data_IF_083897493212
#
_entry.id   IF_083897493212
#
_cell.length_a   1.000
_cell.length_b   1.000
_cell.length_c   1.000
_cell.angle_alpha   90.00
_cell.angle_beta   90.00
_cell.angle_gamma   90.00
#
_symmetry.space_group_name_H-M   'P 1'
#
loop_
_entity.id
_entity.type
_entity.pdbx_description
1 polymer ?
#
# COMPACT_ATOMS: atom_id res chain seq x y z
N UNK A 1 -4.14 11.10 15.17
CA UNK A 1 -4.21 12.06 13.85
C UNK A 1 -3.91 13.42 14.59
N UNK A 2 -3.59 14.20 13.55
CA UNK A 2 -2.81 15.55 14.07
C UNK A 2 -3.03 15.98 12.66
N UNK A 3 -3.94 17.22 12.63
CA UNK A 3 -4.44 17.82 11.53
C UNK A 3 -2.78 18.61 10.78
N UNK A 4 -2.32 19.14 11.30
CA UNK A 4 -0.99 19.47 11.10
C UNK A 4 -0.03 18.31 9.96
N UNK A 5 -0.49 17.28 10.47
CA UNK A 5 -0.33 15.98 9.01
C UNK A 5 -1.01 16.49 7.41
N UNK A 6 -1.19 17.49 7.39
CA UNK A 6 -1.90 17.77 5.74
C UNK A 6 -1.24 19.02 5.85
N UNK A 7 -0.63 19.40 6.63
CA UNK A 7 -0.47 20.81 6.12
C UNK A 7 1.23 20.91 5.10
N UNK A 8 1.43 22.05 4.58
CA UNK A 8 2.43 22.29 3.52
C UNK A 8 3.65 22.11 4.44
N UNK A 9 3.69 22.37 5.39
CA UNK A 9 4.88 22.39 6.78
C UNK A 9 6.00 21.01 6.53
N UNK A 10 4.31 19.95 7.39
CA UNK A 10 4.41 18.48 7.07
C UNK A 10 5.08 18.22 5.77
N UNK A 11 4.41 18.75 4.84
CA UNK A 11 5.05 18.13 3.24
C UNK A 11 6.52 18.42 3.27
N UNK A 12 6.70 19.78 3.51
CA UNK A 12 7.92 19.97 3.39
C UNK A 12 9.07 19.33 4.50
N UNK A 13 9.10 18.90 5.51
CA UNK A 13 9.36 18.37 6.42
C UNK A 13 9.98 16.99 5.83
N UNK A 14 8.90 16.44 5.69
CA UNK A 14 8.88 14.86 4.87
C UNK A 14 9.49 14.44 3.66
N UNK A 15 9.88 15.85 2.67
CA UNK A 15 10.15 15.98 1.46
C UNK A 15 11.96 15.61 1.78
N UNK A 16 12.24 17.00 2.79
CA UNK A 16 13.55 17.21 3.19
C UNK A 16 14.05 16.12 4.12
N UNK A 17 13.01 15.28 5.43
CA UNK A 17 13.93 14.12 5.80
C UNK A 17 14.07 12.87 5.19
N UNK A 18 13.38 13.09 3.47
CA UNK A 18 13.33 11.74 3.06
C UNK A 18 14.73 12.09 1.98
N UNK A 19 15.13 13.08 1.54
CA UNK A 19 16.10 13.28 0.68
C UNK A 19 17.23 13.26 2.26
N UNK A 20 17.38 13.45 3.41
CA UNK A 20 18.72 13.52 4.45
C UNK A 20 18.83 12.15 4.08
N UNK A 21 17.88 11.31 4.84
CA UNK A 21 18.31 10.19 4.94
C UNK A 21 18.62 9.00 3.68
N UNK A 22 18.37 9.57 2.69
CA UNK A 22 18.57 8.73 1.31
C UNK A 22 20.35 9.48 0.74
N UNK A 23 19.98 10.42 1.12
CA UNK A 23 21.54 11.51 1.00
C UNK A 23 22.81 10.65 1.45
N UNK A 24 22.31 10.55 3.07
CA UNK A 24 23.32 10.09 4.19
C UNK A 24 23.35 8.58 3.87
N UNK A 25 22.28 7.66 3.87
CA UNK A 25 22.85 6.39 3.54
C UNK A 25 23.37 6.17 2.55
N UNK A 26 23.15 6.91 1.41
CA UNK A 26 23.89 6.49 -0.18
C UNK A 26 23.73 5.46 -0.21
N UNK A 27 22.41 4.74 -0.46
CA UNK A 27 21.97 3.28 -0.70
C UNK A 27 22.41 2.94 -2.40
N UNK A 28 23.72 1.72 -2.37
CA UNK A 28 23.69 1.01 -3.57
C UNK A 28 23.07 0.10 -3.99
N UNK A 29 22.31 -0.95 -3.39
CA UNK A 29 21.78 -2.38 -3.36
C UNK A 29 20.58 -2.56 -3.06
N UNK A 30 20.13 -1.12 -2.72
CA UNK A 30 18.46 -0.96 -2.18
C UNK A 30 17.86 0.48 -2.27
N UNK A 31 16.43 0.29 -2.02
CA UNK A 31 15.75 1.50 -2.40
C UNK A 31 15.12 2.40 -0.84
N UNK A 32 15.31 3.30 -0.30
CA UNK A 32 14.68 3.86 0.59
C UNK A 32 12.76 3.73 -0.11
N UNK A 33 11.91 3.67 1.35
CA UNK A 33 10.21 3.57 0.65
C UNK A 33 9.84 4.39 1.80
N UNK A 34 8.34 4.72 2.11
CA UNK A 34 7.51 5.07 3.00
C UNK A 34 6.47 4.30 2.61
N UNK A 35 5.57 3.71 3.76
CA UNK A 35 3.99 3.13 3.65
C UNK A 35 3.40 5.03 3.74
N UNK A 36 2.29 4.49 2.97
CA UNK A 36 0.81 5.44 3.42
C UNK A 36 0.28 5.16 4.76
N UNK A 37 -0.20 6.59 5.06
CA UNK A 37 -1.25 5.82 6.68
C UNK A 37 -2.53 6.59 6.15
N UNK A 38 -3.35 5.92 6.87
CA UNK A 38 -4.46 6.54 6.64
C UNK A 38 -5.18 8.13 7.09
N UNK A 39 -3.90 8.73 7.47
CA UNK A 39 -4.39 9.91 8.62
C UNK A 39 -3.17 10.97 8.16
N UNK A 40 -1.94 10.65 7.47
CA UNK A 40 -1.04 11.51 7.06
C UNK A 40 -0.74 11.86 5.49
N UNK A 41 -0.20 12.58 5.23
CA UNK A 41 0.53 12.36 3.54
C UNK A 41 0.90 11.21 3.05
N UNK A 42 1.45 10.86 1.99
CA UNK A 42 0.60 10.80 1.28
C UNK A 42 -0.81 9.93 1.11
N UNK A 43 -1.87 10.79 0.87
CA UNK A 43 -2.90 10.21 0.67
C UNK A 43 -3.72 8.88 -0.85
N UNK A 44 -3.01 9.26 -1.62
CA UNK A 44 -2.90 8.44 -2.67
C UNK A 44 -2.32 8.63 -3.53
N UNK A 45 -2.57 7.81 -4.89
CA UNK A 45 -1.73 7.96 -5.72
C UNK A 45 -0.55 9.32 -6.19
N UNK A 46 -1.92 10.37 -6.59
CA UNK A 46 -1.19 11.44 -7.29
C UNK A 46 -0.21 12.16 -6.60
N UNK A 47 -0.64 12.35 -4.50
CA UNK A 47 0.00 12.88 -3.54
C UNK A 47 1.49 11.60 -3.61
N UNK A 48 1.78 10.55 -4.02
CA UNK A 48 2.80 9.87 -4.31
C UNK A 48 3.57 10.43 -4.78
N UNK A 49 3.18 10.30 -6.26
CA UNK A 49 3.87 11.04 -7.89
C UNK A 49 4.30 12.35 -7.65
N UNK A 50 3.64 13.23 -6.47
CA UNK A 50 4.35 14.42 -6.42
C UNK A 50 5.13 14.51 -5.25
N UNK A 51 5.47 13.57 -3.96
CA UNK A 51 6.21 13.44 -3.34
C UNK A 51 7.39 12.73 -3.91
N UNK A 52 7.40 11.69 -4.76
CA UNK A 52 8.47 11.27 -5.18
C UNK A 52 9.26 12.45 -6.40
N UNK A 53 8.72 13.18 -7.14
CA UNK A 53 8.98 14.78 -8.18
C UNK A 53 9.75 15.54 -6.86
N UNK A 54 9.03 15.58 -5.60
CA UNK A 54 9.84 16.79 -4.89
C UNK A 54 10.97 16.13 -4.16
N UNK A 55 11.06 14.98 -3.92
CA UNK A 55 11.80 13.83 -3.21
C UNK A 55 13.47 14.17 -4.16
N UNK A 56 12.88 14.23 -5.39
CA UNK A 56 13.75 13.91 -6.49
C UNK A 56 14.94 13.07 -6.26
N UNK A 57 15.18 11.82 -5.90
CA UNK A 57 15.54 10.58 -5.89
C UNK A 57 15.63 9.33 -6.38
N UNK A 58 16.21 9.11 -7.12
CA UNK A 58 16.39 7.92 -7.74
C UNK A 58 16.13 6.60 -6.65
N UNK A 59 16.60 6.71 -5.63
CA UNK A 59 16.64 5.42 -4.91
C UNK A 59 15.42 5.93 -3.68
N UNK A 60 14.41 6.28 -4.57
CA UNK A 60 12.96 6.50 -3.49
C UNK A 60 12.02 5.80 -4.41
N UNK A 61 11.17 5.32 -3.40
CA UNK A 61 10.20 4.49 -3.86
C UNK A 61 8.48 4.32 -3.38
N UNK A 62 7.67 3.57 -3.47
CA UNK A 62 6.79 3.47 -2.38
C UNK A 62 6.99 2.05 -2.07
N UNK A 63 6.06 1.74 -0.62
CA UNK A 63 5.70 0.92 0.02
C UNK A 63 4.51 0.81 -0.33
N UNK A 64 3.67 -0.05 -0.77
CA UNK A 64 2.58 0.19 -1.54
C UNK A 64 1.24 -0.73 0.01
N UNK A 65 0.67 -0.01 0.83
CA UNK A 65 -0.28 -0.19 1.33
C UNK A 65 -1.50 0.45 0.83
N UNK A 66 -2.27 -0.25 -0.02
CA UNK A 66 -3.31 0.25 -0.25
C UNK A 66 -4.43 0.30 0.25
N UNK A 67 -4.67 -0.10 1.04
CA UNK A 67 -5.71 -0.38 2.87
C UNK A 67 -5.96 1.05 3.37
N UNK A 68 -4.42 1.44 3.89
CA UNK A 68 -4.41 2.50 4.07
C UNK A 68 -4.48 3.83 3.12
N UNK A 69 -4.49 3.86 2.07
CA UNK A 69 -4.89 4.30 1.12
C UNK A 69 -6.69 4.06 0.57
N UNK A 70 -7.63 3.17 1.09
CA UNK A 70 -8.60 2.95 1.68
C UNK A 70 -9.85 3.72 2.51
N UNK A 71 -9.49 5.12 2.29
CA UNK A 71 -9.96 5.99 3.39
C UNK A 71 -11.33 6.73 3.35
N UNK A 72 -11.87 6.37 2.05
CA UNK A 72 -13.53 6.82 1.87
C UNK A 72 -13.94 5.85 0.86
N UNK A 73 -15.69 6.04 1.22
CA UNK A 73 -16.65 4.86 0.86
C UNK A 73 -16.02 4.48 -0.80
N UNK A 74 -15.61 5.46 -1.74
CA UNK A 74 -15.71 5.47 -2.92
C UNK A 74 -14.44 4.71 -3.28
N UNK A 75 -13.27 4.80 -2.83
CA UNK A 75 -12.06 3.62 -2.77
C UNK A 75 -12.24 2.53 -2.04
N UNK A 76 -13.16 2.55 -1.41
CA UNK A 76 -13.69 1.04 -0.81
C UNK A 76 -14.53 0.54 -1.93
N UNK A 77 -15.59 0.62 -2.44
CA UNK A 77 -16.69 0.07 -3.14
C UNK A 77 -16.46 0.09 -4.46
N UNK A 78 -14.95 0.99 -4.83
CA UNK A 78 -14.59 0.43 -6.32
C UNK A 78 -12.87 0.34 -6.13
N UNK A 79 -12.51 -0.26 -5.60
CA UNK A 79 -11.22 -1.11 -4.60
C UNK A 79 -10.22 -1.40 -6.03
N UNK A 80 -11.13 -1.99 -6.68
CA UNK A 80 -10.58 -2.87 -8.22
C UNK A 80 -9.66 -1.83 -9.06
N UNK A 81 -10.89 -1.30 -9.62
CA UNK A 81 -10.47 0.56 -10.05
C UNK A 81 -9.57 1.47 -9.10
N UNK A 82 -9.65 1.37 -7.78
CA UNK A 82 -8.41 2.30 -7.38
C UNK A 82 -7.19 1.19 -7.00
N UNK A 83 -7.39 0.16 -6.93
CA UNK A 83 -5.62 -0.75 -7.27
C UNK A 83 -5.38 -0.39 -8.54
N UNK A 84 -6.15 -0.49 -9.82
CA UNK A 84 -5.73 -0.06 -11.33
C UNK A 84 -4.96 1.14 -11.67
N UNK A 85 -5.59 2.25 -10.37
CA UNK A 85 -5.37 3.36 -11.33
C UNK A 85 -3.57 3.59 -10.00
N UNK A 86 -4.00 3.08 -8.87
CA UNK A 86 -2.68 2.86 -7.62
C UNK A 86 -1.19 2.33 -8.69
N UNK A 87 -1.19 1.24 -9.19
CA UNK A 87 -0.37 0.33 -10.30
C UNK A 87 -0.13 0.90 -11.35
N UNK A 88 -0.98 1.61 -12.13
CA UNK A 88 -0.92 2.34 -13.75
C UNK A 88 -0.21 3.78 -12.93
N UNK A 89 -0.10 4.37 -12.20
CA UNK A 89 0.28 6.06 -11.97
C UNK A 89 1.67 5.80 -11.42
N UNK A 90 1.92 4.58 -10.26
CA UNK A 90 2.89 4.46 -9.76
C UNK A 90 4.13 3.46 -10.50
N UNK A 91 3.62 2.96 -11.50
CA UNK A 91 4.54 2.23 -12.46
C UNK A 91 6.09 1.79 -12.27
N UNK A 92 6.67 1.55 -11.78
CA UNK A 92 8.18 1.25 -11.85
C UNK A 92 8.84 1.58 -10.39
N UNK A 93 7.69 2.07 -9.43
CA UNK A 93 7.86 2.99 -8.42
C UNK A 93 7.75 2.11 -7.10
N UNK A 94 6.62 1.11 -7.34
CA UNK A 94 6.70 0.31 -6.11
C UNK A 94 7.73 -0.93 -6.11
N UNK A 95 7.95 -0.86 -4.99
CA UNK A 95 9.22 -1.80 -3.85
C UNK A 95 8.69 -2.77 -3.15
N UNK A 96 7.82 -2.43 -2.39
CA UNK A 96 7.35 -3.83 -2.13
C UNK A 96 5.95 -3.29 -1.49
N UNK A 97 4.78 -4.59 -1.28
CA UNK A 97 3.31 -4.40 -1.07
C UNK A 97 3.06 -4.65 0.76
N UNK A 98 2.60 -4.10 1.45
CA UNK A 98 1.22 -5.16 2.51
C UNK A 98 0.08 -4.92 1.73
N UNK A 99 -0.86 -6.36 2.64
CA UNK A 99 -1.68 -6.81 1.71
C UNK A 99 -2.33 -7.33 3.39
N UNK A 100 -3.57 -7.01 3.41
CA UNK A 100 -4.68 -7.02 3.98
C UNK A 100 -5.49 -6.80 3.57
N UNK A 101 -6.87 -7.53 4.42
CA UNK A 101 -8.20 -7.30 4.03
C UNK A 101 -8.93 -6.33 4.94
N UNK A 102 -10.24 -6.07 4.66
CA UNK A 102 -11.27 -5.19 5.76
C UNK A 102 -12.79 -5.43 5.84
N UNK A 103 -13.46 -5.18 6.42
CA UNK A 103 -14.45 -5.56 6.35
C UNK A 103 -15.52 -3.84 6.67
N UNK A 104 -16.46 -3.43 5.77
CA UNK A 104 -16.98 -2.63 6.33
C UNK A 104 -17.93 -2.93 7.50
N UNK A 105 -18.14 -2.17 8.73
CA UNK A 105 -18.90 -2.48 10.10
C UNK A 105 -20.14 -1.98 9.47
N UNK A 106 -21.23 -2.44 9.73
CA UNK A 106 -22.36 -2.38 10.00
C UNK A 106 -22.70 -0.58 10.85
N UNK A 107 -22.30 0.05 11.09
CA UNK A 107 -22.53 1.43 11.45
C UNK A 107 -22.78 2.48 10.46
N UNK A 108 -23.56 3.60 11.29
CA UNK A 108 -24.06 4.93 10.45
C UNK A 108 -22.48 5.67 9.57
N UNK A 109 -21.96 5.40 10.20
CA UNK A 109 -20.58 5.96 9.67
C UNK A 109 -19.44 5.51 8.92
N UNK A 110 -18.59 5.45 7.97
CA UNK A 110 -18.23 4.80 7.17
C UNK A 110 -17.06 4.66 8.12
N UNK A 111 -16.79 2.97 8.70
CA UNK A 111 -15.52 2.48 9.42
C UNK A 111 -15.40 1.02 9.13
N UNK A 112 -14.11 1.08 8.78
CA UNK A 112 -13.18 -0.30 8.04
C UNK A 112 -12.51 -0.70 8.90
N UNK A 113 -12.66 -2.29 9.13
CA UNK A 113 -12.20 -3.16 10.25
C UNK A 113 -10.81 -4.11 9.45
N UNK A 114 -9.79 -4.18 9.79
CA UNK A 114 -9.00 -4.94 9.74
C UNK A 114 -9.03 -6.45 10.07
N UNK A 115 -9.11 -7.23 9.18
CA UNK A 115 -9.41 -8.83 9.41
C UNK A 115 -7.99 -9.36 8.25
N UNK A 116 -8.55 -10.79 8.60
CA UNK A 116 -7.52 -11.86 7.75
C UNK A 116 -7.83 -12.08 6.34
N UNK A 117 -6.78 -12.14 5.79
CA UNK A 117 -7.39 -12.23 4.17
C UNK A 117 -8.30 -13.60 3.78
N UNK A 118 -9.22 -12.90 3.04
CA UNK A 118 -10.67 -13.59 2.69
C UNK A 118 -11.72 -13.67 3.32
N UNK A 119 -11.12 -13.16 4.96
CA UNK A 119 -12.27 -12.62 5.93
C UNK A 119 -13.49 -11.66 5.29
N UNK A 120 -12.49 -10.62 4.84
CA UNK A 120 -13.11 -9.39 4.31
C UNK A 120 -13.04 -9.41 3.06
N UNK A 121 -13.50 -8.19 2.08
CA UNK A 121 -13.85 -8.09 0.95
C UNK A 121 -13.67 -7.47 -0.12
N UNK A 122 -12.33 -7.30 0.15
CA UNK A 122 -11.04 -6.11 -0.79
C UNK A 122 -11.16 -7.57 -1.60
N UNK A 123 -10.80 -7.30 -3.12
CA UNK A 123 -10.50 -7.92 -4.57
C UNK A 123 -8.57 -8.49 -4.43
N UNK A 124 -8.70 -9.21 -3.22
CA UNK A 124 -7.22 -9.23 -2.51
C UNK A 124 -6.48 -10.04 -4.11
N UNK A 125 -7.08 -10.72 -4.57
CA UNK A 125 -6.42 -11.77 -5.77
C UNK A 125 -6.25 -10.80 -6.92
N UNK A 126 -6.96 -9.95 -7.35
CA UNK A 126 -6.51 -8.66 -8.36
C UNK A 126 -5.43 -7.47 -7.81
N UNK A 127 -5.13 -7.34 -6.81
CA UNK A 127 -4.11 -6.87 -5.73
C UNK A 127 -3.03 -7.59 -6.23
N UNK A 128 -2.85 -9.00 -6.20
CA UNK A 128 -1.77 -9.74 -5.85
C UNK A 128 -1.44 -9.95 -7.45
N UNK A 129 -2.22 -10.52 -8.34
CA UNK A 129 -2.18 -9.90 -9.91
C UNK A 129 -1.30 -8.76 -10.30
N UNK A 130 -1.84 -7.70 -9.81
CA UNK A 130 -1.02 -6.27 -10.09
C UNK A 130 0.05 -6.21 -9.65
N UNK A 131 0.77 -6.43 -8.45
CA UNK A 131 1.64 -6.60 -7.65
C UNK A 131 2.63 -7.58 -8.49
N UNK A 132 2.54 -8.51 -9.00
CA UNK A 132 3.18 -9.84 -9.80
C UNK A 132 3.56 -9.36 -10.78
N UNK A 133 2.33 -8.86 -11.72
CA UNK A 133 2.49 -7.94 -13.37
C UNK A 133 3.35 -6.53 -13.01
N UNK A 134 3.55 -6.22 -12.00
CA UNK A 134 4.85 -4.78 -11.73
C UNK A 134 5.93 -5.69 -11.59
N UNK A 135 6.13 -6.72 -10.62
CA UNK A 135 7.46 -7.37 -10.47
C UNK A 135 7.29 -8.60 -9.94
N UNK A 136 7.77 -9.79 -10.17
CA UNK A 136 7.74 -11.33 -10.69
C UNK A 136 7.82 -11.67 -9.21
N UNK A 137 8.86 -10.86 -8.34
CA UNK A 137 9.50 -10.89 -7.41
C UNK A 137 9.36 -9.85 -6.55
N UNK A 138 7.94 -9.68 -6.31
CA UNK A 138 7.26 -8.19 -5.77
C UNK A 138 7.26 -9.23 -4.41
N UNK A 139 8.01 -8.39 -3.04
CA UNK A 139 7.91 -8.67 -1.90
C UNK A 139 6.07 -7.73 -1.67
N UNK A 140 5.25 -8.91 -1.27
CA UNK A 140 4.05 -8.83 -0.69
C UNK A 140 4.33 -9.65 1.06
N UNK A 141 3.65 -8.25 2.49
CA UNK A 141 3.58 -8.61 3.55
C UNK A 141 2.38 -8.56 3.72
N UNK A 142 2.35 -9.80 4.94
CA UNK A 142 0.81 -9.91 5.25
C UNK A 142 1.36 -9.30 6.88
N UNK A 143 0.00 -8.55 7.35
CA UNK A 143 0.74 -7.74 8.17
C UNK A 143 -1.07 -7.63 9.19
N UNK A 144 -0.46 -6.90 10.57
CA UNK A 144 -1.81 -6.50 11.26
C UNK A 144 -2.73 -7.87 12.05
N UNK A 145 -2.18 -9.30 12.15
CA UNK A 145 -2.64 -10.40 12.50
C UNK A 145 -2.31 -10.31 13.85
N UNK A 146 -3.03 -11.16 14.56
CA UNK A 146 -3.49 -11.43 16.32
C UNK A 146 -2.04 -12.69 16.62
N UNK A 147 -2.36 -13.49 15.27
CA UNK A 147 -1.81 -15.25 16.01
C UNK A 147 -1.03 -15.98 14.37
N UNK A 148 0.05 -16.58 14.87
CA UNK A 148 0.30 -17.40 13.99
C UNK A 148 -0.24 -18.13 12.81
N UNK A 149 -1.62 -18.55 13.74
CA UNK A 149 -3.01 -19.34 12.94
C UNK A 149 -3.34 -18.38 11.45
N UNK A 150 -3.89 -17.20 12.10
CA UNK A 150 -4.17 -16.21 11.05
C UNK A 150 -3.21 -15.87 9.94
N UNK A 151 -1.62 -15.97 10.38
CA UNK A 151 -0.74 -15.65 9.45
C UNK A 151 -0.92 -16.96 8.51
N UNK A 152 -0.77 -18.08 8.80
CA UNK A 152 -0.74 -19.16 8.00
C UNK A 152 -1.70 -19.36 7.10
N UNK A 153 -3.12 -18.94 8.22
CA UNK A 153 -4.48 -19.07 7.46
C UNK A 153 -4.50 -17.78 6.09
N UNK A 154 -4.00 -16.89 5.98
CA UNK A 154 -3.67 -15.92 4.96
C UNK A 154 -3.24 -16.08 3.99
N UNK A 155 -1.59 -16.76 4.63
CA UNK A 155 -0.63 -16.97 3.49
C UNK A 155 -1.29 -18.00 2.77
N UNK A 156 -1.94 -19.22 2.95
CA UNK A 156 -2.51 -20.43 2.59
C UNK A 156 -3.75 -20.09 1.63
N UNK A 157 -4.78 -18.94 2.11
CA UNK A 157 -5.84 -18.32 1.03
C UNK A 157 -4.93 -17.89 -0.49
N UNK A 158 -4.15 -17.09 0.13
CA UNK A 158 -3.56 -16.18 -0.99
C UNK A 158 -2.28 -16.84 -1.96
N UNK A 159 -2.32 -18.18 -1.24
CA UNK A 159 -1.48 -19.16 -2.23
C UNK A 159 -2.14 -20.03 -3.18
N UNK A 160 -3.01 -20.44 -2.85
CA UNK A 160 -4.68 -21.03 -3.72
C UNK A 160 -5.11 -20.54 -4.22
N UNK A 161 -5.44 -19.30 -4.50
CA UNK A 161 -5.90 -18.04 -5.13
C UNK A 161 -4.86 -17.85 -6.28
N UNK A 162 -3.92 -17.46 -5.78
CA UNK A 162 -2.66 -17.76 -6.85
C UNK A 162 -2.12 -18.29 -7.87
N UNK A 163 -2.19 -19.43 -7.34
CA UNK A 163 -1.63 -20.64 -8.03
C UNK A 163 -2.78 -21.05 -9.00
N UNK A 164 -4.76 -20.88 -8.67
CA UNK A 164 -5.64 -21.11 -9.86
C UNK A 164 -5.09 -20.68 -10.99
N UNK A 165 -4.53 -19.78 -11.35
CA UNK A 165 -4.41 -18.64 -12.76
C UNK A 165 -3.19 -19.50 -13.14
N UNK A 166 -2.46 -20.25 -12.26
CA UNK A 166 -1.16 -20.91 -13.89
C UNK A 166 -2.13 -21.58 -14.64
N UNK A 167 -3.14 -22.40 -14.05
CA UNK A 167 -3.16 -23.29 -15.57
C UNK A 167 -3.78 -23.08 -16.63
N UNK A 168 -4.37 -21.84 -17.15
CA UNK A 168 -4.99 -21.97 -18.16
C UNK A 168 -4.17 -21.73 -19.34
#
# INVERSE_FOLDING_TARGET
GYPGNFSKETWKMAVDSIQHIIDEANPVNTKFSIEPMPWMIPTGPDEYLRLIGDVDREAFGVHMDLINMVNCPQRYFFAEEFMEECFSKLKGRILSCHIKDVLLLNEFTFQLRECACGEGTLPLEKYAQLATAENPDMPMIIEHLHSDEEYLQSLSYLQKRLKTDSCC
#
